data_IF_577768491838
#
_entry.id   IF_577768491838
#
_cell.length_a   1.000
_cell.length_b   1.000
_cell.length_c   1.000
_cell.angle_alpha   90.00
_cell.angle_beta   90.00
_cell.angle_gamma   90.00
#
_symmetry.space_group_name_H-M   'P 1'
#
loop_
_entity.id
_entity.type
_entity.pdbx_description
1 polymer ?
#
# COMPACT_ATOMS: atom_id res chain seq x y z
N UNK A 1 -3.26 30.58 36.48
CA UNK A 1 -1.61 30.19 36.58
C UNK A 1 -1.68 28.16 35.90
N UNK A 2 -2.56 27.75 36.51
CA UNK A 2 -2.49 26.43 36.12
C UNK A 2 -3.49 25.83 34.77
N UNK A 3 -3.98 26.86 33.96
CA UNK A 3 -4.30 26.77 32.65
C UNK A 3 -3.11 27.08 31.92
N UNK A 4 -2.15 28.02 32.32
CA UNK A 4 -0.88 28.41 31.76
C UNK A 4 0.31 26.97 31.59
N UNK A 5 0.18 26.84 32.54
CA UNK A 5 1.00 25.47 32.78
C UNK A 5 0.92 23.76 31.69
N UNK A 6 -0.23 23.85 31.76
CA UNK A 6 -1.11 22.48 30.92
C UNK A 6 -0.85 22.95 29.91
N UNK A 7 -1.13 24.22 29.24
CA UNK A 7 -0.62 24.78 27.89
C UNK A 7 0.52 24.51 27.63
N UNK A 8 1.18 25.04 28.23
CA UNK A 8 2.92 24.72 27.83
C UNK A 8 3.35 23.50 28.03
N UNK A 9 2.72 22.62 28.80
CA UNK A 9 3.20 20.87 28.86
C UNK A 9 2.33 20.41 27.54
N UNK A 10 1.40 20.82 27.35
CA UNK A 10 0.60 19.72 26.03
C UNK A 10 1.99 20.33 24.70
N UNK A 11 2.24 21.56 24.36
CA UNK A 11 2.99 22.21 23.41
C UNK A 11 4.34 21.60 23.62
N UNK A 12 4.93 21.52 24.42
CA UNK A 12 6.48 20.65 24.61
C UNK A 12 6.06 18.89 23.95
N UNK A 13 5.48 18.21 24.17
CA UNK A 13 4.81 16.91 24.08
C UNK A 13 4.75 17.02 22.26
N UNK A 14 3.88 18.13 22.04
CA UNK A 14 3.69 18.26 20.74
C UNK A 14 5.56 18.38 19.79
N UNK A 15 6.05 18.74 19.92
CA UNK A 15 7.37 19.58 19.26
C UNK A 15 7.87 18.40 19.37
N UNK A 16 8.32 17.54 20.81
CA UNK A 16 9.08 16.14 20.75
C UNK A 16 8.36 15.23 19.89
N UNK A 17 6.75 14.89 19.89
CA UNK A 17 6.44 14.29 18.70
C UNK A 17 6.82 14.53 17.14
N UNK A 18 6.66 15.73 17.38
CA UNK A 18 7.18 16.20 15.26
C UNK A 18 8.56 16.01 15.42
N UNK A 19 9.27 16.12 16.04
CA UNK A 19 10.85 15.90 15.71
C UNK A 19 11.28 14.55 15.86
N UNK A 20 10.50 13.35 16.49
CA UNK A 20 10.83 11.72 16.22
C UNK A 20 9.92 11.71 15.40
N UNK A 21 8.86 12.14 14.23
CA UNK A 21 8.34 11.93 13.17
C UNK A 21 9.54 12.44 12.34
N UNK A 22 9.86 13.69 12.27
CA UNK A 22 10.68 13.93 11.04
C UNK A 22 12.11 13.18 11.19
N UNK A 23 12.56 13.03 12.33
CA UNK A 23 13.69 11.95 12.12
C UNK A 23 13.56 10.35 11.89
N UNK A 24 12.81 9.95 12.15
CA UNK A 24 12.00 8.82 11.46
C UNK A 24 12.31 8.78 10.39
N UNK A 25 11.46 9.95 9.65
CA UNK A 25 11.27 10.09 8.19
C UNK A 25 12.82 10.38 7.60
N UNK A 26 13.69 10.62 7.90
CA UNK A 26 15.03 11.51 7.91
C UNK A 26 15.61 10.05 7.20
N UNK A 27 15.17 8.81 8.49
CA UNK A 27 16.31 8.16 8.82
C UNK A 27 15.65 6.46 7.73
N UNK A 28 14.04 6.34 7.16
CA UNK A 28 13.14 5.61 6.93
C UNK A 28 12.42 5.77 5.87
N UNK A 29 12.21 6.90 5.27
CA UNK A 29 11.30 7.29 4.28
C UNK A 29 10.45 6.73 3.61
N UNK A 30 10.72 5.64 3.02
CA UNK A 30 10.15 4.66 2.60
C UNK A 30 9.30 3.84 2.93
N UNK A 31 9.71 3.60 4.15
CA UNK A 31 8.60 2.84 5.27
C UNK A 31 7.73 3.85 6.00
N UNK A 32 7.90 4.77 6.05
CA UNK A 32 6.89 6.11 6.21
C UNK A 32 5.59 6.47 5.33
N UNK A 33 6.49 6.69 4.00
CA UNK A 33 5.70 6.97 3.21
C UNK A 33 4.36 5.54 2.90
N UNK A 34 5.24 4.13 2.90
CA UNK A 34 4.24 2.62 2.92
C UNK A 34 3.35 2.89 3.89
N UNK A 35 3.66 3.57 5.17
CA UNK A 35 2.72 2.91 6.61
C UNK A 35 1.60 4.69 6.16
N UNK A 36 1.84 5.43 5.54
CA UNK A 36 1.15 6.70 5.26
C UNK A 36 -0.20 6.12 4.22
N UNK A 37 0.06 5.73 2.90
CA UNK A 37 -0.30 5.27 2.00
C UNK A 37 -1.27 4.09 2.60
N UNK A 38 -0.52 2.86 3.38
CA UNK A 38 -1.40 1.72 3.87
C UNK A 38 -3.01 2.76 4.74
N UNK A 39 -2.31 3.55 5.67
CA UNK A 39 -3.24 4.01 6.24
C UNK A 39 -4.40 4.89 5.50
N UNK A 40 -4.34 5.82 4.59
CA UNK A 40 -4.99 6.24 3.56
C UNK A 40 -5.87 4.96 3.22
N UNK A 41 -5.34 3.88 2.30
CA UNK A 41 -6.39 2.82 2.12
C UNK A 41 -7.15 2.51 2.71
N UNK A 42 -6.59 2.25 3.59
CA UNK A 42 -7.68 1.40 4.32
C UNK A 42 -8.94 2.46 5.29
N UNK A 43 -8.57 4.08 5.53
CA UNK A 43 -9.57 5.05 5.77
C UNK A 43 -10.53 5.19 4.49
N UNK A 44 -9.88 5.58 3.45
CA UNK A 44 -10.57 5.70 1.61
C UNK A 44 -10.85 4.69 1.85
N UNK A 45 -11.10 3.02 1.92
CA UNK A 45 -11.70 1.94 1.40
C UNK A 45 -13.41 1.86 2.37
N UNK A 46 -13.72 1.21 1.00
CA UNK A 46 -15.53 1.02 1.55
C UNK A 46 -15.68 -0.10 2.65
N UNK A 47 -14.73 -0.32 3.30
CA UNK A 47 -14.51 -1.26 4.31
C UNK A 47 -13.88 -1.19 5.51
N UNK A 48 -13.96 0.43 5.29
CA UNK A 48 -13.12 1.11 6.63
C UNK A 48 -13.51 1.26 7.98
N UNK A 49 -14.53 0.69 8.41
CA UNK A 49 -15.19 -0.06 9.16
C UNK A 49 -14.48 -1.06 10.09
N UNK A 50 -14.34 -2.07 9.25
CA UNK A 50 -13.54 -3.15 9.66
C UNK A 50 -12.04 -3.17 9.20
N UNK A 51 -11.51 -2.49 8.48
CA UNK A 51 -10.24 -2.63 7.66
C UNK A 51 -9.35 -1.68 8.39
N UNK A 52 -10.00 -0.31 8.96
CA UNK A 52 -8.92 0.68 9.74
C UNK A 52 -8.59 0.22 10.67
N UNK A 53 -8.30 -0.73 11.25
CA UNK A 53 -7.95 -1.68 12.43
C UNK A 53 -6.62 -1.78 12.69
N UNK A 54 -5.88 -1.01 14.11
CA UNK A 54 -6.31 -0.14 15.06
C UNK A 54 -6.52 1.17 14.11
N UNK A 55 -7.29 1.83 14.82
CA UNK A 55 -7.67 3.81 14.61
C UNK A 55 -7.27 4.24 15.39
N UNK A 56 -6.34 5.71 15.17
CA UNK A 56 -5.82 6.35 15.88
C UNK A 56 -6.66 6.92 16.64
N UNK A 57 -6.71 7.36 18.06
CA UNK A 57 -6.89 7.25 19.20
C UNK A 57 -6.88 8.58 19.23
N UNK A 58 -6.29 9.86 18.28
CA UNK A 58 -6.68 11.21 18.01
C UNK A 58 -7.89 11.16 17.66
N UNK A 59 -8.29 10.24 16.85
CA UNK A 59 -9.94 10.51 16.41
C UNK A 59 -10.54 9.55 16.98
N UNK A 60 -10.29 8.90 17.98
CA UNK A 60 -11.25 7.88 18.61
C UNK A 60 -11.39 8.12 20.12
N UNK A 61 -12.48 8.06 20.82
CA UNK A 61 -13.04 7.81 22.07
C UNK A 61 -13.95 6.55 22.17
N UNK A 62 -13.15 6.08 23.02
CA UNK A 62 -14.24 4.34 23.08
C UNK A 62 -14.50 3.85 22.17
N UNK A 63 -15.93 3.44 21.29
CA UNK A 63 -16.01 2.51 20.58
C UNK A 63 -16.07 3.56 19.16
N UNK A 64 -16.61 4.70 19.36
CA UNK A 64 -16.58 5.80 18.38
C UNK A 64 -15.20 6.41 17.45
N UNK A 65 -15.16 6.37 16.46
CA UNK A 65 -14.56 6.50 15.32
C UNK A 65 -14.68 7.67 14.42
N UNK A 66 -14.27 8.89 14.49
CA UNK A 66 -13.93 9.90 13.69
C UNK A 66 -13.32 9.44 12.41
N UNK A 67 -14.32 8.78 11.59
CA UNK A 67 -13.35 8.85 10.30
C UNK A 67 -13.47 10.22 9.38
N UNK A 68 -14.19 11.00 9.25
CA UNK A 68 -14.27 12.24 9.18
C UNK A 68 -12.91 13.19 9.19
N UNK A 69 -12.89 13.26 10.36
CA UNK A 69 -12.17 14.01 10.90
C UNK A 69 -10.40 13.56 10.77
N UNK A 70 -10.33 11.79 10.74
CA UNK A 70 -9.30 11.49 10.24
C UNK A 70 -8.69 11.67 8.46
N UNK A 71 -9.58 11.93 8.09
CA UNK A 71 -10.38 11.73 6.38
C UNK A 71 -9.12 13.45 6.16
N UNK A 72 -9.68 14.17 6.82
CA UNK A 72 -9.88 15.96 7.16
C UNK A 72 -8.30 15.84 7.29
N UNK A 73 -7.75 15.78 8.29
CA UNK A 73 -6.43 15.83 8.57
C UNK A 73 -5.46 14.99 7.52
N UNK A 74 -5.77 14.35 7.05
CA UNK A 74 -4.78 13.30 6.30
C UNK A 74 -4.74 14.19 4.61
N UNK A 75 -5.94 14.34 4.38
CA UNK A 75 -6.45 15.42 3.05
C UNK A 75 -5.55 16.45 3.20
N UNK A 76 -4.99 17.22 4.36
CA UNK A 76 -4.61 18.65 4.76
C UNK A 76 -3.06 18.36 4.94
N UNK A 77 -2.42 17.15 5.03
CA UNK A 77 -1.08 16.87 4.86
C UNK A 77 -0.27 17.41 3.84
N UNK A 78 0.87 18.05 3.75
CA UNK A 78 1.49 18.57 3.07
C UNK A 78 2.45 17.37 2.42
N UNK A 79 1.84 16.45 1.93
CA UNK A 79 2.36 14.82 1.01
C UNK A 79 2.31 14.88 0.33
N UNK A 80 3.25 15.36 -0.81
CA UNK A 80 3.74 15.41 -1.83
C UNK A 80 4.88 14.17 -2.68
N UNK A 81 5.09 13.22 -1.80
CA UNK A 81 6.14 12.33 -1.77
C UNK A 81 7.29 12.94 -1.76
N UNK A 82 7.65 13.76 -1.76
CA UNK A 82 9.06 14.68 -1.39
C UNK A 82 9.60 14.53 -0.04
N UNK A 83 10.52 14.97 0.77
CA UNK A 83 10.95 14.85 1.99
C UNK A 83 10.53 15.85 3.18
N UNK A 84 9.93 15.09 4.25
CA UNK A 84 9.05 16.31 5.02
C UNK A 84 10.15 17.13 5.53
N UNK A 85 11.45 17.47 5.56
CA UNK A 85 11.79 18.66 5.77
C UNK A 85 11.63 19.99 4.62
N UNK A 86 10.80 19.75 3.54
CA UNK A 86 10.44 20.50 2.64
C UNK A 86 9.19 21.12 2.93
N UNK A 87 8.74 20.20 3.63
CA UNK A 87 6.94 20.68 4.62
C UNK A 87 7.11 21.87 5.21
N UNK A 88 5.86 21.80 4.49
CA UNK A 88 4.95 23.13 5.96
C UNK A 88 4.63 22.58 7.31
N UNK A 89 4.82 23.64 8.08
CA UNK A 89 4.50 23.47 9.80
C UNK A 89 3.51 22.39 10.06
N UNK A 90 3.65 21.60 10.56
CA UNK A 90 2.51 20.43 10.63
C UNK A 90 1.83 21.14 11.93
N UNK A 91 0.49 20.81 11.76
CA UNK A 91 -0.47 21.10 13.10
C UNK A 91 -0.48 20.31 14.10
N UNK A 92 -1.02 20.61 15.27
CA UNK A 92 -0.67 19.38 16.51
C UNK A 92 -1.82 17.89 16.06
N UNK A 93 -2.94 17.91 14.76
CA UNK A 93 -3.93 16.90 14.92
C UNK A 93 -3.07 15.95 13.75
N UNK A 94 -2.09 16.49 12.72
CA UNK A 94 -1.40 16.11 11.80
C UNK A 94 0.24 15.80 12.43
N UNK A 95 0.73 16.31 13.52
CA UNK A 95 1.70 15.60 14.02
C UNK A 95 1.12 14.22 14.97
N UNK A 96 0.09 14.46 15.40
CA UNK A 96 -0.42 13.26 16.64
C UNK A 96 -0.55 12.19 15.59
N UNK A 97 -1.07 12.82 14.66
CA UNK A 97 -1.59 11.46 13.56
C UNK A 97 -0.23 11.16 12.74
N UNK A 98 0.37 11.42 12.43
CA UNK A 98 1.55 10.90 11.97
C UNK A 98 2.46 9.91 12.97
N UNK A 99 2.86 10.63 14.03
CA UNK A 99 3.12 9.36 15.12
C UNK A 99 2.14 8.79 15.20
N UNK A 100 1.07 8.89 15.47
CA UNK A 100 0.17 7.66 15.98
C UNK A 100 0.85 6.22 14.32
N UNK A 101 0.27 7.06 13.10
CA UNK A 101 0.90 6.22 11.95
C UNK A 101 2.31 5.46 12.45
N UNK A 102 3.84 6.26 12.66
CA UNK A 102 4.59 5.72 12.65
C UNK A 102 4.90 4.89 13.85
N UNK A 103 4.47 5.00 14.76
CA UNK A 103 4.88 4.36 16.53
C UNK A 103 4.04 3.63 17.28
N UNK A 104 2.78 3.72 17.01
CA UNK A 104 1.70 3.00 17.69
C UNK A 104 1.99 1.12 16.91
N UNK A 105 2.57 0.82 17.19
CA UNK A 105 3.04 -0.34 16.88
C UNK A 105 2.46 -1.16 18.24
N UNK A 106 1.34 -1.84 18.42
CA UNK A 106 0.86 -3.17 19.60
C UNK A 106 1.39 -4.17 19.24
N UNK A 107 2.43 -4.82 19.92
CA UNK A 107 2.84 -5.90 20.18
C UNK A 107 3.17 -7.01 18.61
N UNK A 108 2.89 -6.57 17.09
CA UNK A 108 2.56 -7.55 16.17
C UNK A 108 3.38 -6.97 15.02
N UNK A 109 3.01 -5.66 15.15
CA UNK A 109 4.06 -5.00 13.74
C UNK A 109 5.73 -4.55 13.92
N UNK A 110 6.52 -5.46 13.00
CA UNK A 110 7.16 -5.50 13.38
C UNK A 110 8.10 -4.49 13.12
N UNK A 111 8.89 -4.05 13.21
CA UNK A 111 9.67 -2.98 12.37
C UNK A 111 9.99 -3.35 11.66
N UNK A 112 9.86 -2.32 10.10
CA UNK A 112 10.17 -2.63 8.77
C UNK A 112 11.16 -1.55 8.66
N UNK A 113 11.81 -2.31 7.32
CA UNK A 113 13.42 -1.55 6.47
C UNK A 113 13.67 -1.68 5.80
N UNK A 114 13.87 -0.87 4.64
CA UNK A 114 14.07 -0.89 3.69
C UNK A 114 15.41 -1.59 2.93
N UNK A 115 14.68 -2.56 2.30
CA UNK A 115 15.70 -3.37 2.24
C UNK A 115 16.19 -3.38 0.30
N UNK A 116 17.48 -4.11 -0.06
CA UNK A 116 17.40 -3.89 -1.30
C UNK A 116 17.40 -5.35 -2.37
N UNK A 117 17.73 -4.95 -3.53
CA UNK A 117 17.81 -6.31 -4.20
C UNK A 117 19.12 -7.24 -4.16
N UNK A 118 20.06 -6.13 -3.36
CA UNK A 118 20.98 -7.35 -3.64
C UNK A 118 21.50 -7.82 -2.26
N UNK A 119 20.51 -6.86 -1.15
CA UNK A 119 20.47 -8.03 0.52
C UNK A 119 19.45 -8.91 0.28
N UNK A 120 18.01 -9.00 -0.94
CA UNK A 120 17.52 -9.65 -0.73
C UNK A 120 18.62 -10.96 -1.68
N UNK A 121 19.20 -11.33 -2.20
CA UNK A 121 19.83 -11.98 -3.42
C UNK A 121 20.80 -13.04 -1.71
N UNK A 122 21.29 -11.96 -1.08
CA UNK A 122 22.00 -12.83 0.07
C UNK A 122 20.94 -13.59 1.15
N UNK A 123 20.07 -13.25 1.14
CA UNK A 123 18.95 -13.37 2.52
C UNK A 123 18.09 -14.54 2.28
N UNK A 124 17.42 -13.99 0.32
CA UNK A 124 16.50 -14.76 0.16
C UNK A 124 16.61 -14.90 -1.41
N UNK A 125 17.79 -15.69 -2.18
CA UNK A 125 17.94 -16.25 -3.24
C UNK A 125 16.52 -16.77 -4.26
N UNK A 126 16.06 -17.47 -3.47
CA UNK A 126 15.03 -18.29 -3.99
C UNK A 126 13.60 -17.17 -4.69
N UNK A 127 13.58 -15.93 -3.57
CA UNK A 127 12.65 -14.72 -3.97
C UNK A 127 12.78 -13.85 -5.24
N UNK A 128 14.33 -14.11 -4.94
CA UNK A 128 14.91 -13.05 -6.36
C UNK A 128 14.93 -13.65 -7.31
N UNK A 129 14.99 -14.96 -7.51
CA UNK A 129 14.68 -15.87 -8.73
C UNK A 129 13.08 -15.80 -9.35
N UNK A 130 12.41 -16.07 -8.49
CA UNK A 130 10.67 -15.82 -8.68
C UNK A 130 10.88 -14.27 -8.85
N UNK A 131 11.12 -13.00 -8.40
CA UNK A 131 10.94 -12.08 -8.67
C UNK A 131 11.39 -11.68 -10.64
N UNK A 132 12.91 -11.96 -10.51
CA UNK A 132 12.95 -12.10 -12.13
C UNK A 132 12.76 -12.87 -12.62
N UNK A 133 11.95 -14.16 -12.63
CA UNK A 133 11.29 -15.09 -13.36
C UNK A 133 9.96 -14.44 -14.14
N UNK A 134 9.41 -13.75 -13.52
CA UNK A 134 7.81 -12.96 -13.88
C UNK A 134 8.40 -11.56 -14.68
N UNK A 135 9.80 -11.24 -14.61
CA UNK A 135 10.09 -9.81 -16.07
C UNK A 135 9.88 -8.60 -14.79
N UNK A 136 10.00 -7.81 -16.02
CA UNK A 136 9.88 -6.38 -15.50
C UNK A 136 8.68 -5.90 -15.05
N UNK A 137 7.20 -6.38 -15.33
CA UNK A 137 6.33 -6.10 -15.14
C UNK A 137 5.51 -6.38 -13.52
N UNK A 138 6.52 -7.21 -12.96
CA UNK A 138 6.02 -7.68 -11.67
C UNK A 138 7.38 -7.31 -10.75
N UNK A 139 8.59 -6.57 -11.39
CA UNK A 139 9.73 -6.03 -10.48
C UNK A 139 9.07 -5.02 -9.45
N UNK A 140 9.25 -5.18 -8.25
CA UNK A 140 8.64 -4.76 -7.06
C UNK A 140 9.21 -2.80 -7.34
N UNK A 141 8.99 -1.82 -7.01
CA UNK A 141 9.24 -0.27 -6.79
C UNK A 141 10.12 -0.20 -5.38
N UNK A 142 9.51 -0.85 -4.77
CA UNK A 142 10.44 -0.93 -3.30
C UNK A 142 9.97 -2.17 -2.57
N UNK A 143 10.81 -2.58 -1.52
CA UNK A 143 11.29 -3.77 -0.87
C UNK A 143 11.19 -3.45 0.46
N UNK A 144 10.30 -3.96 0.73
CA UNK A 144 10.78 -3.15 2.99
C UNK A 144 10.73 -4.60 3.38
N UNK A 145 11.46 -5.33 4.47
CA UNK A 145 11.94 -6.60 5.27
C UNK A 145 11.15 -6.41 6.77
N UNK A 146 10.82 -7.15 7.24
CA UNK A 146 10.48 -7.19 8.45
C UNK A 146 11.18 -7.58 9.28
N UNK A 147 11.98 -7.33 10.67
CA UNK A 147 12.44 -6.95 11.36
C UNK A 147 11.81 -8.08 12.28
N UNK A 148 12.63 -8.94 12.08
CA UNK A 148 11.66 -10.71 12.76
C UNK A 148 12.97 -10.94 13.67
N UNK A 149 12.73 -10.72 15.20
CA UNK A 149 13.62 -11.21 16.10
C UNK A 149 13.58 -12.78 15.92
N UNK A 150 12.68 -13.91 15.39
CA UNK A 150 12.73 -15.00 15.68
C UNK A 150 13.94 -15.44 14.00
N UNK A 151 14.69 -15.84 15.27
CA UNK A 151 15.69 -17.04 14.56
C UNK A 151 15.44 -18.08 13.65
N UNK A 152 14.71 -18.02 13.53
CA UNK A 152 14.19 -19.25 12.10
C UNK A 152 14.06 -18.61 10.53
N UNK A 153 15.78 -18.19 10.29
CA UNK A 153 16.05 -18.20 9.22
C UNK A 153 16.20 -18.82 7.68
N UNK A 154 15.65 -18.31 6.77
CA UNK A 154 15.18 -18.88 5.34
C UNK A 154 16.14 -20.51 5.54
N UNK A 155 17.84 -20.07 6.23
CA UNK A 155 18.20 -21.44 5.86
C UNK A 155 18.49 -22.04 7.40
N UNK A 156 17.57 -22.24 8.12
CA UNK A 156 17.89 -23.23 9.21
C UNK A 156 17.32 -24.39 9.49
N UNK A 157 16.87 -25.30 7.86
CA UNK A 157 16.70 -26.62 7.98
C UNK A 157 15.19 -27.32 7.91
N UNK A 158 14.24 -26.06 8.44
CA UNK A 158 12.76 -26.17 8.82
C UNK A 158 12.29 -26.24 7.37
N UNK A 159 11.53 -26.91 7.36
CA UNK A 159 10.32 -26.98 5.33
C UNK A 159 10.13 -25.98 5.81
N UNK A 160 10.88 -24.44 6.12
CA UNK A 160 9.90 -23.27 5.15
C UNK A 160 10.10 -22.99 3.89
N UNK A 161 9.17 -22.31 3.25
CA UNK A 161 8.68 -22.09 1.54
C UNK A 161 8.41 -20.68 1.85
N UNK A 162 9.00 -20.50 1.11
CA UNK A 162 8.06 -18.74 0.50
C UNK A 162 6.75 -19.31 -0.32
N UNK A 163 5.59 -18.53 0.53
CA UNK A 163 4.35 -18.06 -0.09
C UNK A 163 4.02 -16.79 -0.04
N UNK A 164 3.19 -16.29 -1.10
CA UNK A 164 2.64 -14.91 -1.43
C UNK A 164 0.94 -14.68 -1.16
N UNK A 165 0.69 -13.73 -0.51
CA UNK A 165 -0.28 -13.20 -0.01
C UNK A 165 -0.69 -11.70 -0.84
N UNK A 166 -1.78 -11.97 -1.90
CA UNK A 166 -1.58 -10.97 -2.10
C UNK A 166 -3.48 -10.72 -1.60
N UNK A 167 -3.27 -9.02 -1.80
CA UNK A 167 -4.67 -8.75 -1.12
C UNK A 167 -5.15 -7.33 -1.69
N UNK A 168 -6.59 -6.58 -0.92
CA UNK A 168 -6.92 -5.77 -1.33
C UNK A 168 -5.68 -4.45 -1.05
N UNK A 169 -5.79 -3.30 -1.80
CA UNK A 169 -5.15 -2.67 -0.57
C UNK A 169 -5.58 -1.95 0.90
N UNK A 170 -7.24 -2.07 0.49
CA UNK A 170 -7.69 -1.44 1.63
C UNK A 170 -7.06 -2.34 2.95
N UNK A 171 -6.30 -3.72 2.81
CA UNK A 171 -6.66 -4.22 4.13
C UNK A 171 -4.54 -4.21 4.60
N UNK A 172 -3.82 -4.10 3.45
CA UNK A 172 -2.75 -3.71 4.17
C UNK A 172 -2.63 -2.96 5.69
N UNK A 173 -2.84 -1.66 5.81
CA UNK A 173 -3.39 -1.13 7.39
C UNK A 173 -3.54 -2.27 8.48
N UNK A 174 -4.29 -3.03 8.16
CA UNK A 174 -4.67 -3.79 9.23
C UNK A 174 -3.79 -5.15 9.45
N UNK A 175 -3.49 -5.91 8.23
CA UNK A 175 -2.55 -6.89 8.20
C UNK A 175 -0.90 -6.32 8.79
N UNK A 176 -0.25 -5.31 7.99
CA UNK A 176 0.97 -4.87 8.72
C UNK A 176 0.80 -4.63 10.15
N UNK A 177 0.05 -4.29 10.60
CA UNK A 177 -0.65 -4.07 12.30
C UNK A 177 -0.56 -5.63 13.19
N UNK A 178 -1.51 -6.42 12.46
CA UNK A 178 -1.92 -7.08 13.69
C UNK A 178 -1.56 -8.65 12.88
N UNK A 179 -1.26 -8.59 11.89
CA UNK A 179 -0.48 -9.89 11.16
C UNK A 179 -1.67 -10.45 10.17
N UNK A 180 -1.37 -11.35 9.75
CA UNK A 180 -2.45 -12.24 8.70
C UNK A 180 -3.16 -13.53 9.76
N UNK A 181 -4.52 -12.96 9.28
CA UNK A 181 -5.57 -13.73 10.48
C UNK A 181 -6.01 -14.17 9.83
N UNK A 182 -6.60 -15.71 9.57
CA UNK A 182 -7.75 -16.83 9.17
C UNK A 182 -9.26 -15.22 9.85
N UNK A 183 -9.42 -14.88 9.00
CA UNK A 183 -10.94 -14.47 8.85
C UNK A 183 -12.07 -15.00 8.73
N UNK A 184 -12.11 -16.62 7.95
CA UNK A 184 -12.70 -17.23 7.23
C UNK A 184 -14.04 -16.94 8.35
N UNK A 185 -14.93 -17.44 7.64
CA UNK A 185 -16.55 -17.66 8.59
C UNK A 185 -16.99 -16.13 8.88
N UNK A 186 -16.46 -15.32 9.11
CA UNK A 186 -16.17 -13.89 9.48
C UNK A 186 -16.99 -13.04 8.30
N UNK A 187 -17.71 -11.81 8.80
CA UNK A 187 -18.25 -10.77 8.27
C UNK A 187 -17.00 -10.23 7.24
N UNK A 188 -15.73 -10.23 8.07
CA UNK A 188 -14.72 -9.56 6.99
C UNK A 188 -14.24 -10.82 6.28
N UNK A 189 -14.48 -11.85 5.73
CA UNK A 189 -14.41 -12.40 4.65
C UNK A 189 -14.92 -11.71 3.00
N UNK A 190 -13.77 -11.66 2.27
CA UNK A 190 -13.76 -11.09 1.13
C UNK A 190 -13.97 -11.63 -0.02
N UNK A 191 -13.53 -13.21 0.16
CA UNK A 191 -13.39 -13.58 -1.26
C UNK A 191 -13.61 -15.50 -0.74
N UNK A 192 -14.41 -16.09 -1.76
CA UNK A 192 -14.73 -17.37 -1.23
C UNK A 192 -14.29 -18.63 -0.41
N UNK A 193 -14.41 -19.39 -0.44
CA UNK A 193 -14.01 -20.61 0.56
C UNK A 193 -13.87 -21.44 -0.26
N UNK A 194 -13.17 -21.74 -1.40
CA UNK A 194 -13.12 -22.92 -2.43
C UNK A 194 -12.56 -24.19 -2.02
N UNK A 195 -10.84 -23.91 -1.26
CA UNK A 195 -10.29 -24.47 -0.70
C UNK A 195 -10.60 -24.70 0.72
N UNK A 196 -12.07 -24.18 1.87
CA UNK A 196 -11.83 -24.72 2.98
C UNK A 196 -11.56 -23.39 3.92
N UNK A 197 -11.38 -23.47 4.98
CA UNK A 197 -11.20 -21.99 5.36
C UNK A 197 -9.73 -21.69 6.08
N UNK A 198 -8.90 -20.91 6.17
CA UNK A 198 -7.46 -20.46 6.49
C UNK A 198 -7.15 -19.30 5.46
N UNK A 199 -6.11 -18.95 5.43
CA UNK A 199 -4.93 -18.02 5.25
C UNK A 199 -5.07 -18.86 4.17
N UNK A 200 -4.94 -17.60 2.59
CA UNK A 200 -4.62 -18.46 1.41
C UNK A 200 -3.88 -17.29 0.50
N UNK A 201 -2.77 -18.40 0.57
CA UNK A 201 -1.28 -17.91 -0.50
C UNK A 201 -1.37 -18.68 -1.29
N UNK A 202 0.01 -17.49 -2.15
CA UNK A 202 0.14 -18.23 -3.28
C UNK A 202 1.26 -19.01 -3.66
N UNK A 203 1.53 -19.74 -4.44
CA UNK A 203 3.29 -20.14 -4.56
C UNK A 203 4.26 -19.29 -5.79
N UNK A 204 3.21 -18.53 -6.50
CA UNK A 204 3.44 -18.22 -7.57
C UNK A 204 3.32 -16.43 -7.29
N UNK A 205 4.20 -15.89 -7.30
CA UNK A 205 4.47 -14.28 -7.44
C UNK A 205 3.30 -13.55 -8.10
N UNK A 206 3.06 -14.08 -10.03
CA UNK A 206 2.01 -13.44 -10.32
C UNK A 206 0.25 -14.01 -10.25
N UNK A 207 0.41 -15.10 -9.36
CA UNK A 207 -1.22 -15.19 -8.71
C UNK A 207 -1.26 -14.53 -7.70
N UNK A 208 -0.32 -14.63 -6.97
CA UNK A 208 -0.14 -13.40 -5.63
C UNK A 208 -0.92 -11.83 -6.79
N UNK A 209 -0.16 -11.48 -6.98
CA UNK A 209 -0.64 -9.88 -7.89
C UNK A 209 -1.89 -9.97 -8.38
N UNK A 210 -2.59 -11.02 -9.12
CA UNK A 210 -3.88 -11.13 -9.47
C UNK A 210 -4.93 -11.02 -7.82
N UNK A 211 -4.68 -11.11 -7.10
CA UNK A 211 -5.46 -10.56 -5.91
C UNK A 211 -5.12 -9.09 -5.13
N UNK A 212 -4.31 -8.51 -5.96
CA UNK A 212 -3.67 -7.26 -5.70
C UNK A 212 -4.69 -6.14 -6.87
N UNK A 213 -5.79 -5.81 -5.98
CA UNK A 213 -6.84 -5.21 -6.58
C UNK A 213 -6.17 -3.42 -6.71
N UNK A 214 -6.48 -2.84 -7.82
CA UNK A 214 -6.24 -1.45 -7.92
C UNK A 214 -7.24 -0.98 -6.57
N UNK A 215 -6.23 0.45 -6.33
CA UNK A 215 -6.85 1.05 -4.82
C UNK A 215 -8.25 1.93 -5.27
N UNK A 216 -8.79 1.48 -4.28
CA UNK A 216 -10.52 2.68 -4.10
C UNK A 216 -9.98 4.11 -4.87
N UNK A 217 -10.71 4.08 -5.37
CA UNK A 217 -10.80 5.75 -5.88
C UNK A 217 -11.34 6.81 -5.16
N UNK A 218 -9.90 7.44 -4.63
CA UNK A 218 -10.55 8.92 -3.86
C UNK A 218 -9.63 10.25 -4.26
N UNK A 219 -10.12 10.84 -3.76
CA UNK A 219 -9.20 12.32 -4.20
C UNK A 219 -7.95 12.15 -3.44
N UNK A 220 -7.60 11.99 -2.39
CA UNK A 220 -6.36 11.45 -2.24
C UNK A 220 -5.31 10.74 -2.44
N UNK A 221 -6.04 9.34 -2.98
CA UNK A 221 -5.04 8.55 -3.60
C UNK A 221 -4.55 8.76 -5.59
N UNK A 222 -6.26 9.92 -5.37
CA UNK A 222 -5.60 9.56 -6.99
C UNK A 222 -4.20 10.63 -7.35
N UNK A 223 -4.35 11.87 -6.37
CA UNK A 223 -3.50 13.01 -6.06
C UNK A 223 -1.72 11.81 -5.86
N UNK A 224 -1.76 11.24 -4.78
CA UNK A 224 -0.80 10.50 -4.73
C UNK A 224 -0.55 8.97 -5.00
N UNK A 225 -0.80 8.64 -6.08
CA UNK A 225 -0.79 7.41 -7.08
C UNK A 225 -1.43 6.17 -6.10
N UNK A 226 -1.77 4.75 -6.62
CA UNK A 226 -2.32 3.68 -6.00
C UNK A 226 -1.33 2.97 -5.68
N UNK A 227 -1.38 2.20 -4.43
CA UNK A 227 -0.23 1.60 -4.16
C UNK A 227 -0.83 -0.30 -3.90
N UNK A 228 -0.33 -1.20 -4.54
CA UNK A 228 -0.62 -2.70 -4.41
C UNK A 228 0.48 -2.96 -3.91
N UNK A 229 0.73 -3.82 -2.98
CA UNK A 229 1.43 -4.91 -2.33
C UNK A 229 1.10 -6.69 -2.01
N UNK A 230 2.23 -6.85 -2.21
CA UNK A 230 2.53 -8.70 -1.69
C UNK A 230 2.93 -8.55 -0.49
N UNK A 231 2.95 -9.42 0.51
CA UNK A 231 3.53 -10.18 1.22
C UNK A 231 3.87 -11.48 0.80
N UNK A 232 5.08 -11.31 1.41
CA UNK A 232 5.85 -12.58 1.12
C UNK A 232 6.38 -13.25 1.94
N UNK A 233 5.77 -14.53 2.29
CA UNK A 233 5.62 -15.20 3.88
C UNK A 233 6.34 -16.04 4.16
N UNK A 234 6.98 -16.66 5.19
CA UNK A 234 7.39 -18.22 5.39
C UNK A 234 6.16 -19.02 6.37
N UNK A 235 6.11 -20.05 5.11
CA UNK A 235 4.86 -21.05 6.22
C UNK A 235 5.88 -21.99 6.37
N UNK A 236 5.76 -22.59 7.71
CA UNK A 236 6.11 -24.19 8.50
C UNK A 236 5.25 -24.72 8.10
N UNK A 237 5.50 -26.06 7.72
CA UNK A 237 5.11 -27.39 7.56
C UNK A 237 4.10 -27.45 6.53
N UNK A 238 3.96 -26.45 5.48
CA UNK A 238 3.54 -26.72 4.10
C UNK A 238 2.87 -28.11 3.94
N UNK A 239 4.01 -28.79 3.41
CA UNK A 239 3.58 -29.96 2.98
C UNK A 239 2.26 -30.91 3.74
N UNK A 240 2.00 -30.69 5.08
CA UNK A 240 1.37 -31.33 5.50
C UNK A 240 -0.10 -30.89 5.58
N UNK A 241 -0.04 -29.52 5.76
CA UNK A 241 -1.44 -28.61 5.23
C UNK A 241 -2.27 -28.32 4.24
N UNK A 242 -1.16 -28.72 3.18
CA UNK A 242 -2.04 -28.90 1.73
C UNK A 242 -2.13 -30.61 1.57
N UNK A 243 -1.96 -31.66 1.66
CA UNK A 243 -2.39 -32.86 1.85
C UNK A 243 -3.91 -33.43 2.07
N UNK A 244 -4.32 -32.47 3.22
CA UNK A 244 -5.64 -32.75 3.69
C UNK A 244 -6.95 -31.93 3.05
N UNK A 245 -6.38 -30.91 1.69
CA UNK A 245 -7.94 -30.19 1.05
C UNK A 245 -7.21 -30.43 -0.39
N UNK A 246 -8.26 -30.54 -1.30
CA UNK A 246 -8.21 -30.90 -2.47
C UNK A 246 -7.54 -29.16 -3.07
N UNK A 247 -6.77 -28.64 -2.51
CA UNK A 247 -6.15 -27.63 -2.97
C UNK A 247 -5.05 -27.68 -4.44
N UNK A 248 -5.70 -26.76 -5.31
CA UNK A 248 -4.70 -26.63 -6.37
C UNK A 248 -3.23 -26.73 -6.01
N UNK A 249 -2.09 -26.97 -6.37
CA UNK A 249 -0.71 -27.03 -6.65
C UNK A 249 -0.30 -25.61 -6.13
N UNK A 250 -0.64 -24.68 -6.79
CA UNK A 250 -0.28 -23.45 -6.87
C UNK A 250 -1.16 -22.15 -5.08
N UNK A 251 -1.67 -22.84 -4.62
CA UNK A 251 -2.09 -22.60 -3.69
C UNK A 251 -1.50 -23.52 -2.06
N UNK A 252 -1.78 -22.23 -0.72
CA UNK A 252 -1.02 -23.19 -0.23
C UNK A 252 -2.37 -22.32 1.49
N UNK A 253 -3.04 -23.54 1.56
CA UNK A 253 -4.54 -22.67 2.99
C UNK A 253 -4.11 -22.98 4.26
N UNK A 254 -3.67 -22.11 4.72
CA UNK A 254 -2.81 -22.20 6.48
C UNK A 254 -3.99 -21.91 7.30
N UNK A 255 -4.77 -22.45 8.19
CA UNK A 255 -5.48 -22.02 9.40
C UNK A 255 -5.09 -21.09 10.60
N UNK A 256 -3.97 -21.99 10.84
CA UNK A 256 -3.06 -21.61 12.24
C UNK A 256 -2.61 -19.78 11.76
N UNK A 257 -2.50 -19.50 12.00
CA UNK A 257 -1.87 -17.43 11.71
C UNK A 257 -0.90 -17.94 12.12
N UNK A 258 -0.54 -18.25 13.01
CA UNK A 258 1.25 -18.53 13.72
C UNK A 258 2.07 -19.18 13.27
N UNK A 259 1.45 -19.88 11.74
CA UNK A 259 2.47 -20.29 11.08
C UNK A 259 2.51 -19.60 9.93
N UNK A 260 2.05 -18.82 9.74
CA UNK A 260 2.55 -17.90 8.32
C UNK A 260 3.24 -16.53 8.90
N UNK A 261 4.07 -16.43 8.44
CA UNK A 261 5.25 -15.24 9.39
C UNK A 261 5.29 -14.10 7.88
N UNK A 262 5.01 -13.20 8.04
CA UNK A 262 5.82 -11.93 7.14
C UNK A 262 7.15 -11.65 6.95
N UNK A 263 7.71 -11.86 5.83
CA UNK A 263 9.17 -11.67 6.14
C UNK A 263 9.52 -10.50 5.42
N UNK A 264 8.79 -10.11 3.98
CA UNK A 264 9.11 -9.08 3.12
C UNK A 264 7.32 -8.33 2.76
N UNK A 265 7.48 -7.26 2.47
CA UNK A 265 6.62 -6.61 1.53
C UNK A 265 6.90 -6.23 0.21
N UNK A 266 6.68 -6.61 -0.81
CA UNK A 266 6.71 -5.94 -2.30
C UNK A 266 5.79 -5.11 -2.64
N UNK A 267 6.38 -3.92 -3.33
CA UNK A 267 5.83 -2.34 -2.95
C UNK A 267 5.55 -2.14 -4.74
N UNK A 268 4.20 -2.12 -5.40
CA UNK A 268 4.11 -1.82 -6.66
C UNK A 268 3.64 -0.52 -6.81
N UNK A 269 4.36 0.50 -7.41
CA UNK A 269 3.25 1.88 -7.31
C UNK A 269 2.54 1.66 -8.88
N UNK A 270 1.26 1.93 -8.43
CA UNK A 270 0.17 2.47 -9.81
C UNK A 270 0.93 3.74 -10.48
N UNK A 271 1.68 3.82 -11.74
CA UNK A 271 2.08 5.08 -12.20
C UNK A 271 0.66 5.28 -12.96
N UNK A 272 0.34 6.50 -12.28
CA UNK A 272 -0.70 7.03 -13.61
C UNK A 272 -0.36 7.48 -14.90
N UNK A 273 -0.72 6.32 -16.00
CA UNK A 273 -0.85 6.23 -16.92
C UNK A 273 -1.32 7.87 -17.26
N UNK A 274 -0.74 8.59 -17.98
CA UNK A 274 -1.52 9.71 -18.33
C UNK A 274 -1.69 9.24 -19.59
N UNK A 275 -3.33 8.48 -19.41
CA UNK A 275 -4.56 8.39 -20.69
C UNK A 275 -4.29 10.08 -20.70
N UNK A 276 -3.89 10.47 -21.84
CA UNK A 276 -4.14 11.58 -22.39
C UNK A 276 -5.23 10.31 -23.79
N UNK A 277 -6.48 10.18 -22.96
CA UNK A 277 -8.33 10.25 -23.65
C UNK A 277 -7.74 11.25 -24.69
N UNK A 278 -6.93 10.77 -26.17
CA UNK A 278 -7.39 11.76 -26.82
C UNK A 278 -8.97 11.78 -27.19
N UNK A 279 -9.47 13.06 -26.28
CA UNK A 279 -11.23 12.60 -26.81
C UNK A 279 -11.46 12.97 -27.60
N UNK A 280 -11.74 11.41 -28.20
CA UNK A 280 -12.33 10.87 -29.65
C UNK A 280 -13.07 12.07 -29.60
N UNK A 281 -14.52 12.96 -29.25
CA UNK A 281 -14.88 13.88 -29.17
C UNK A 281 -14.07 15.04 -29.92
N UNK A 282 -12.89 15.37 -29.20
CA UNK A 282 -12.23 16.29 -29.69
C UNK A 282 -11.78 16.02 -30.90
N UNK A 283 -11.20 14.85 -31.11
CA UNK A 283 -10.45 14.50 -32.39
C UNK A 283 -11.57 14.55 -33.57
N UNK A 284 -12.97 14.02 -33.20
CA UNK A 284 -13.81 14.20 -34.45
C UNK A 284 -14.49 15.50 -34.52
N UNK A 285 -14.16 16.28 -34.00
CA UNK A 285 -15.15 17.52 -33.96
C UNK A 285 -13.08 18.07 -34.75
N UNK A 286 -12.39 18.07 -34.53
CA UNK A 286 -11.18 18.59 -35.47
C UNK A 286 -10.76 18.05 -36.59
N UNK A 287 -11.15 16.79 -36.67
CA UNK A 287 -11.66 16.39 -38.07
C UNK A 287 -12.40 16.96 -38.82
N UNK A 288 -13.75 16.77 -38.48
CA UNK A 288 -14.89 17.52 -38.71
C UNK A 288 -14.35 19.11 -39.32
N UNK A 289 -14.00 19.60 -38.66
CA UNK A 289 -13.81 21.31 -39.10
C UNK A 289 -12.31 21.31 -39.97
N UNK A 290 -11.28 20.87 -39.94
CA UNK A 290 -10.44 20.10 -40.80
C UNK A 290 -11.11 20.09 -41.99
N UNK A 291 -12.01 19.01 -41.85
CA UNK A 291 -12.82 18.71 -43.41
C UNK A 291 -13.65 20.29 -44.49
N UNK A 292 -14.34 20.41 -43.43
CA UNK A 292 -14.69 21.99 -43.52
C UNK A 292 -14.23 23.08 -44.29
N UNK A 293 -12.94 23.17 -43.33
CA UNK A 293 -11.86 24.40 -43.39
C UNK A 293 -10.68 23.99 -44.67
N UNK A 294 -10.49 22.71 -45.33
CA UNK A 294 -9.90 22.35 -45.78
C UNK A 294 -10.11 23.17 -47.64
N UNK A 295 -11.44 23.18 -48.35
CA UNK A 295 -12.39 23.17 -49.18
C UNK A 295 -12.20 24.74 -49.39
N UNK A 296 -12.18 25.66 -48.46
CA UNK A 296 -11.90 27.30 -48.37
C UNK A 296 -11.08 27.62 -48.62
N UNK A 297 -9.75 26.85 -47.68
CA UNK A 297 -8.26 27.38 -48.01
C UNK A 297 -7.92 26.91 -49.49
N UNK A 298 -8.29 25.57 -49.73
CA UNK A 298 -8.00 25.12 -51.10
C UNK A 298 -8.54 26.30 -52.41
N UNK A 299 -9.54 26.97 -52.19
CA UNK A 299 -10.36 27.81 -53.07
C UNK A 299 -9.79 29.23 -52.99
N UNK A 300 -9.42 29.46 -51.98
CA UNK A 300 -8.78 31.08 -51.43
C UNK A 300 -7.24 30.85 -51.93
N UNK A 301 -6.51 29.66 -52.23
CA UNK A 301 -5.22 29.69 -52.40
C UNK A 301 -5.58 29.66 -54.35
N UNK A 302 -6.12 28.88 -54.82
CA UNK A 302 -6.51 29.09 -56.20
C UNK A 302 -6.96 30.38 -57.05
N UNK A 303 -7.73 31.29 -56.17
CA UNK A 303 -8.16 32.30 -56.51
C UNK A 303 -6.97 33.20 -56.52
N UNK A 304 -6.06 33.59 -55.68
CA UNK A 304 -4.82 34.42 -55.64
C UNK A 304 -3.86 33.56 -56.69
N UNK A 305 -4.05 32.63 -57.11
CA UNK A 305 -2.78 31.94 -58.20
C UNK A 305 -3.37 32.22 -59.49
N UNK A 306 -4.46 32.62 -59.60
CA UNK A 306 -5.27 33.03 -61.22
C UNK A 306 -4.95 34.72 -61.14
N UNK A 307 -4.56 35.51 -60.59
CA UNK A 307 -4.27 37.00 -60.44
C UNK A 307 -3.05 37.20 -61.18
N UNK A 308 -2.01 36.37 -61.46
CA UNK A 308 -0.52 37.15 -61.85
C UNK A 308 -0.35 36.66 -63.25
#
# INVERSE_FOLDING_TARGET
MAEIEAHGMCGRDVAVLEQQVRNTWSEEPQVCEFLVRSFAQALHGRRKGDMCVPFPTVFGKGDRRDFQAAESCLENLPFDGSRLDEMRPLNEEQVRLLHWILFSHKNNAKRLKAATMSHLRESSPLLVEEIQQEGKNLCPDTILETENNDTLGWNSGTDLFPAFHGTHPENIHSIVRVGLLNLSSTHMQRTGRAFGEGIYLARELSTAFSFTRSPCPSNWINKHEGMRCIFVCSVTNAETLTSQLDVPKNYVVVRECDRVIIRYVLIYREHRRSNKRIDFCALLVFIYLATLLCPVILEQIRWHGTVQ
#
